data_IF_918281229823
#
_entry.id   IF_918281229823
#
_cell.length_a   1.000
_cell.length_b   1.000
_cell.length_c   1.000
_cell.angle_alpha   90.00
_cell.angle_beta   90.00
_cell.angle_gamma   90.00
#
_symmetry.space_group_name_H-M   'P 1'
#
loop_
_entity.id
_entity.type
_entity.pdbx_description
1 polymer ?
#
# COMPACT_ATOMS: atom_id res chain seq x y z
N UNK A 1 -8.20 7.80 1.61
CA UNK A 1 -9.09 7.07 2.69
C UNK A 1 -10.11 6.28 1.13
N UNK A 2 -10.19 4.88 1.28
CA UNK A 2 -11.44 4.89 0.63
C UNK A 2 -12.62 5.15 1.32
N UNK A 3 -13.55 5.69 0.45
CA UNK A 3 -14.87 5.43 0.90
C UNK A 3 -15.96 4.98 0.37
N UNK A 4 -16.67 3.97 1.09
CA UNK A 4 -17.96 3.02 0.73
C UNK A 4 -19.10 4.43 0.75
N UNK A 5 -20.04 4.07 -0.11
CA UNK A 5 -21.25 5.11 0.04
C UNK A 5 -22.72 3.56 0.50
N UNK A 6 -23.78 3.83 1.09
CA UNK A 6 -24.69 3.19 1.35
C UNK A 6 -25.29 2.77 0.27
N UNK A 7 -25.93 3.27 -0.96
CA UNK A 7 -26.20 3.58 -1.94
C UNK A 7 -25.63 2.32 -2.50
N UNK A 8 -24.34 2.43 -2.89
CA UNK A 8 -23.38 1.65 -3.67
C UNK A 8 -23.05 0.21 -3.13
N UNK A 9 -23.58 -0.02 -2.15
CA UNK A 9 -24.10 -1.11 -1.64
C UNK A 9 -24.46 -2.68 -2.37
N UNK A 10 -23.57 -3.13 -2.91
CA UNK A 10 -24.36 -4.23 -3.81
C UNK A 10 -25.36 -5.25 -2.93
N UNK A 11 -26.53 -5.49 -2.63
CA UNK A 11 -27.32 -7.16 -1.65
C UNK A 11 -27.21 -7.83 -1.97
N UNK A 12 -27.38 -8.23 -3.22
CA UNK A 12 -27.38 -9.13 -3.94
C UNK A 12 -25.84 -10.30 -3.87
N UNK A 13 -25.11 -9.30 -4.06
CA UNK A 13 -23.36 -9.97 -4.40
C UNK A 13 -23.36 -10.05 -2.97
N UNK A 14 -23.18 -9.23 -1.79
CA UNK A 14 -23.17 -9.50 -0.52
C UNK A 14 -23.36 -10.43 0.39
N UNK A 15 -24.95 -11.12 -0.50
CA UNK A 15 -25.14 -12.19 0.37
C UNK A 15 -25.26 -13.63 -0.26
N UNK A 16 -24.46 -13.55 -1.52
CA UNK A 16 -23.41 -14.49 -2.27
C UNK A 16 -22.28 -14.76 -1.38
N UNK A 17 -21.40 -13.65 -1.20
CA UNK A 17 -20.57 -13.81 -0.53
C UNK A 17 -20.38 -14.08 0.80
N UNK A 18 -21.80 -13.94 1.47
CA UNK A 18 -21.68 -14.66 2.92
C UNK A 18 -21.89 -13.46 3.88
N UNK A 19 -21.60 -14.27 5.20
CA UNK A 19 -21.91 -13.29 6.65
C UNK A 19 -20.52 -12.57 6.90
N UNK A 20 -20.61 -11.78 7.01
CA UNK A 20 -19.54 -10.90 7.33
C UNK A 20 -18.78 -10.38 6.05
N UNK A 21 -18.90 -10.21 5.10
CA UNK A 21 -18.37 -9.73 3.43
C UNK A 21 -19.45 -8.80 2.88
N UNK A 22 -18.87 -8.16 2.29
CA UNK A 22 -19.95 -6.88 1.70
C UNK A 22 -19.30 -6.18 0.12
N UNK A 23 -20.17 -5.99 -0.62
CA UNK A 23 -19.61 -5.70 -2.10
C UNK A 23 -20.40 -4.31 -2.10
N UNK A 24 -19.45 -3.66 -3.21
CA UNK A 24 -19.80 -1.95 -3.35
C UNK A 24 -19.69 -2.05 -4.44
N UNK A 25 -20.82 -1.77 -5.60
CA UNK A 25 -20.55 -1.29 -7.02
C UNK A 25 -19.46 0.35 -7.20
N UNK A 26 -19.09 0.56 -6.49
CA UNK A 26 -18.32 1.89 -6.61
C UNK A 26 -17.55 2.02 -5.04
N UNK A 27 -16.40 2.34 -5.04
CA UNK A 27 -15.70 3.14 -3.90
C UNK A 27 -15.13 4.51 -4.58
N UNK A 28 -14.68 5.33 -3.58
CA UNK A 28 -14.21 6.46 -3.62
C UNK A 28 -13.13 6.99 -3.44
N UNK A 29 -12.08 7.35 -3.38
CA UNK A 29 -10.77 7.57 -3.55
C UNK A 29 -10.86 9.07 -2.59
N UNK A 30 -10.99 9.61 -1.66
CA UNK A 30 -11.11 10.42 -1.33
C UNK A 30 -10.21 11.65 -1.14
N UNK A 31 -8.68 11.28 -1.43
CA UNK A 31 -7.65 11.63 -1.86
C UNK A 31 -6.91 11.96 -3.17
N UNK A 32 -6.17 12.72 -3.76
CA UNK A 32 -5.34 12.11 -4.84
C UNK A 32 -4.05 11.33 -4.52
N UNK A 33 -3.93 11.03 -3.27
CA UNK A 33 -3.09 10.49 -2.39
C UNK A 33 -2.65 9.24 -3.03
N UNK A 34 -0.84 8.63 -2.47
CA UNK A 34 -0.70 7.45 -3.18
C UNK A 34 -1.98 6.34 -2.45
N UNK A 35 -1.95 4.87 -2.84
CA UNK A 35 -2.36 3.79 -1.77
C UNK A 35 -1.40 2.35 -2.22
N UNK A 36 -1.63 1.30 -1.87
CA UNK A 36 -0.61 0.25 -1.90
C UNK A 36 -1.96 -0.76 -2.04
N UNK A 37 -1.57 -1.57 -2.70
CA UNK A 37 -1.80 -2.96 -3.49
C UNK A 37 -1.45 -3.76 -2.99
N UNK A 38 -1.64 -4.85 -2.19
CA UNK A 38 -0.87 -6.06 -1.88
C UNK A 38 -1.38 -7.55 -1.86
N UNK A 39 -0.58 -8.30 -2.40
CA UNK A 39 -0.71 -9.94 -2.77
C UNK A 39 -0.07 -10.67 -1.74
N UNK A 40 -0.48 -10.53 -0.95
CA UNK A 40 0.66 -12.21 0.27
C UNK A 40 -0.38 -13.04 0.72
N UNK A 41 0.16 -14.03 1.17
CA UNK A 41 0.50 -15.70 1.02
C UNK A 41 -0.08 -15.46 3.24
N UNK A 42 -0.82 -15.82 3.50
CA UNK A 42 -1.11 -16.49 4.82
C UNK A 42 -0.97 -18.30 4.72
N UNK A 43 0.09 -18.39 5.92
CA UNK A 43 0.48 -20.25 6.09
C UNK A 43 -0.23 -20.29 7.60
N UNK A 44 -1.14 -20.49 7.31
CA UNK A 44 -2.17 -21.29 8.31
C UNK A 44 -1.46 -23.17 8.50
N UNK A 45 -2.45 -23.48 9.66
CA UNK A 45 -2.17 -24.94 9.95
C UNK A 45 -3.06 -26.05 8.77
N UNK A 46 -4.01 -25.38 8.30
CA UNK A 46 -5.33 -25.79 7.39
C UNK A 46 -4.21 -25.77 5.97
N UNK A 47 -3.75 -24.96 5.80
CA UNK A 47 -3.02 -24.50 4.41
C UNK A 47 -2.22 -23.12 4.02
N UNK A 48 -1.82 -23.17 2.96
CA UNK A 48 -1.73 -22.04 2.36
C UNK A 48 -3.03 -21.05 1.43
N UNK A 49 -3.08 -19.60 2.35
CA UNK A 49 -4.20 -18.79 1.90
C UNK A 49 -3.17 -17.55 1.07
N UNK A 50 -3.84 -17.24 -0.69
CA UNK A 50 -3.50 -16.56 -0.75
C UNK A 50 -4.46 -14.80 -0.75
N UNK A 51 -3.92 -14.29 -0.44
CA UNK A 51 -5.19 -12.80 0.45
C UNK A 51 -4.57 -11.75 -0.94
N UNK A 52 -5.47 -10.76 -1.11
CA UNK A 52 -5.14 -8.79 -1.46
C UNK A 52 -5.82 -8.40 -0.31
N UNK A 53 -5.06 -6.93 -0.24
CA UNK A 53 -5.77 -6.02 0.41
C UNK A 53 -4.97 -4.93 -0.15
N UNK A 54 -5.72 -3.65 0.01
CA UNK A 54 -5.58 -1.97 0.21
C UNK A 54 -5.05 -1.58 0.94
N UNK A 55 -4.64 -0.47 0.95
CA UNK A 55 -4.18 0.37 2.27
C UNK A 55 -4.12 1.63 1.58
N UNK A 56 -4.65 2.49 2.35
CA UNK A 56 -4.76 3.66 1.78
C UNK A 56 -3.29 5.17 2.46
N UNK A 57 -2.65 4.53 3.29
CA UNK A 57 -1.64 4.75 4.08
C UNK A 57 -0.94 4.03 4.01
N UNK A 58 0.96 4.52 4.23
CA UNK A 58 2.05 3.66 4.48
C UNK A 58 1.75 3.19 5.92
N UNK A 59 1.86 4.15 6.65
CA UNK A 59 1.40 3.79 8.36
C UNK A 59 0.72 2.72 8.18
N UNK A 60 -0.74 2.46 8.00
CA UNK A 60 -1.64 1.05 7.90
C UNK A 60 -0.79 0.23 6.87
N UNK A 61 -0.15 0.04 6.24
CA UNK A 61 0.31 -0.96 5.20
C UNK A 61 1.35 -1.48 6.43
N UNK A 62 2.61 -0.92 6.80
CA UNK A 62 3.35 -0.73 7.49
C UNK A 62 3.03 -1.52 9.03
N UNK A 63 1.94 -1.32 9.28
CA UNK A 63 1.45 -1.72 10.95
C UNK A 63 0.91 -3.25 10.19
N UNK A 64 0.48 -3.10 9.60
CA UNK A 64 -0.40 -4.84 8.85
C UNK A 64 0.89 -5.87 8.98
N UNK A 65 2.18 -5.54 8.10
CA UNK A 65 3.13 -6.24 7.91
C UNK A 65 3.76 -6.37 8.97
N UNK A 66 3.80 -5.90 9.67
CA UNK A 66 4.95 -4.93 11.23
C UNK A 66 5.02 -6.81 11.72
N UNK A 67 4.75 -7.32 12.48
CA UNK A 67 4.44 -8.92 12.81
C UNK A 67 4.40 -10.48 11.46
N UNK A 68 4.41 -9.90 10.35
CA UNK A 68 3.89 -10.55 9.51
C UNK A 68 4.65 -11.73 9.65
N UNK A 69 6.13 -12.23 10.27
CA UNK A 69 6.26 -13.39 9.95
C UNK A 69 6.42 -14.07 11.01
N UNK A 70 5.83 -13.63 12.44
CA UNK A 70 5.68 -14.59 13.59
C UNK A 70 3.80 -15.04 13.31
N UNK A 71 3.08 -14.12 12.55
CA UNK A 71 2.02 -14.34 11.86
C UNK A 71 1.91 -15.49 10.40
N UNK A 72 3.07 -15.80 9.94
CA UNK A 72 2.95 -16.41 9.01
C UNK A 72 2.62 -16.14 7.52
N UNK A 73 2.58 -14.59 7.25
CA UNK A 73 2.19 -14.26 6.65
C UNK A 73 3.65 -13.86 5.69
N UNK A 74 3.12 -14.00 3.95
CA UNK A 74 4.42 -13.82 3.47
C UNK A 74 3.79 -12.53 2.43
N UNK A 75 4.72 -11.38 1.76
CA UNK A 75 4.19 -10.85 1.22
C UNK A 75 5.15 -11.16 -0.10
N UNK A 76 3.66 -11.45 -1.13
CA UNK A 76 4.08 -11.74 -2.38
C UNK A 76 4.46 -10.65 -3.34
N UNK A 77 3.77 -9.30 -3.64
CA UNK A 77 3.70 -8.30 -4.43
C UNK A 77 3.23 -7.46 -3.82
N UNK A 78 3.94 -5.98 -3.59
CA UNK A 78 3.63 -4.93 -3.26
C UNK A 78 3.75 -3.74 -4.21
N UNK A 79 2.50 -3.10 -4.36
CA UNK A 79 2.35 -2.68 -5.53
C UNK A 79 1.71 -0.83 -4.97
N UNK A 80 2.60 0.17 -5.11
CA UNK A 80 2.03 1.58 -5.15
C UNK A 80 1.20 1.98 -6.15
N UNK A 81 0.39 2.43 -5.83
CA UNK A 81 -0.45 3.08 -6.96
C UNK A 81 -0.56 4.66 -7.01
N UNK A 82 -0.13 5.07 -7.95
CA UNK A 82 0.13 6.92 -7.36
C UNK A 82 -0.16 7.35 -9.15
N UNK A 83 0.01 8.61 -8.74
CA UNK A 83 -0.41 9.75 -9.86
C UNK A 83 1.23 10.95 -10.31
N UNK A 84 0.62 11.56 -11.24
CA UNK A 84 1.33 13.14 -10.87
C UNK A 84 1.02 13.98 -9.67
N UNK A 85 2.03 14.60 -9.24
CA UNK A 85 3.58 14.39 -9.48
C UNK A 85 4.45 13.68 -9.33
N UNK A 86 4.19 12.58 -8.74
CA UNK A 86 5.39 11.36 -8.38
C UNK A 86 5.66 10.27 -9.41
N UNK A 87 5.05 9.81 -10.24
CA UNK A 87 5.25 8.96 -11.38
C UNK A 87 5.44 9.75 -12.69
N UNK A 88 5.08 10.77 -12.49
CA UNK A 88 5.33 11.30 -14.01
C UNK A 88 4.43 11.29 -15.31
N UNK A 89 3.13 10.72 -15.20
CA UNK A 89 2.32 10.05 -15.49
C UNK A 89 0.73 10.71 -15.72
N UNK A 90 0.47 10.70 -16.97
CA UNK A 90 -0.90 11.37 -16.68
C UNK A 90 -2.46 11.11 -16.86
N UNK A 91 -1.95 9.89 -15.00
CA UNK A 91 -3.15 8.66 -14.78
C UNK A 91 -2.82 7.93 -13.74
N UNK A 92 -3.50 6.90 -12.98
CA UNK A 92 -2.82 6.52 -11.85
C UNK A 92 -2.02 5.20 -12.81
N UNK A 93 -1.31 4.51 -12.11
CA UNK A 93 0.11 3.62 -12.35
C UNK A 93 -0.20 2.81 -11.33
N UNK A 94 -0.43 1.66 -11.09
CA UNK A 94 0.39 0.08 -10.22
C UNK A 94 1.68 0.27 -10.68
N UNK A 95 2.64 0.36 -9.93
CA UNK A 95 4.09 0.31 -9.79
C UNK A 95 4.59 -1.09 -8.88
N UNK A 96 5.25 -2.13 -8.84
CA UNK A 96 5.88 -2.81 -8.28
C UNK A 96 6.74 -2.09 -6.98
N UNK A 97 6.98 -2.30 -6.15
CA UNK A 97 8.11 -1.74 -5.08
C UNK A 97 8.47 -3.20 -4.37
N UNK A 98 9.94 -2.40 -4.25
CA UNK A 98 10.82 -3.71 -3.63
C UNK A 98 10.80 -3.33 -2.75
N UNK A 99 11.14 -2.14 -1.70
CA UNK A 99 11.34 -1.56 -0.58
C UNK A 99 10.55 -0.44 0.19
N UNK A 100 9.86 -0.23 1.08
CA UNK A 100 9.88 0.99 1.78
C UNK A 100 10.52 1.29 2.66
N UNK A 101 11.31 2.88 2.67
CA UNK A 101 12.30 3.45 3.78
C UNK A 101 11.46 4.25 4.50
N UNK A 102 11.27 4.53 5.69
CA UNK A 102 11.75 6.01 6.24
C UNK A 102 12.64 6.60 6.36
N UNK A 103 12.77 8.08 6.16
CA UNK A 103 13.78 8.75 6.19
C UNK A 103 12.95 10.12 6.76
N UNK A 104 13.93 11.06 7.00
CA UNK A 104 14.18 12.85 7.13
C UNK A 104 14.59 13.00 6.26
N UNK A 105 13.96 14.56 6.43
CA UNK A 105 14.08 15.29 5.34
C UNK A 105 15.45 16.17 5.87
N UNK A 106 16.58 16.39 5.27
CA UNK A 106 17.94 16.64 6.11
C UNK A 106 17.72 18.72 6.61
N UNK A 107 16.84 19.15 6.38
CA UNK A 107 16.86 20.56 6.33
C UNK A 107 16.64 20.52 8.16
N UNK A 108 15.32 19.71 8.68
CA UNK A 108 14.84 20.03 9.96
C UNK A 108 13.34 18.86 9.40
N UNK A 109 12.75 18.35 8.50
CA UNK A 109 11.96 18.15 7.90
C UNK A 109 11.08 16.91 8.90
N UNK A 110 9.53 16.65 8.32
CA UNK A 110 8.56 15.71 9.14
C UNK A 110 9.33 14.60 8.58
N UNK A 111 8.74 13.11 9.18
CA UNK A 111 8.87 12.30 8.44
C UNK A 111 8.70 11.43 7.34
N UNK A 112 9.55 11.43 6.18
CA UNK A 112 8.95 11.35 4.72
C UNK A 112 9.34 9.67 5.06
N UNK A 113 8.54 9.15 3.50
CA UNK A 113 8.25 7.88 2.69
C UNK A 113 9.62 8.07 1.51
N UNK A 114 10.22 6.98 1.48
CA UNK A 114 11.06 6.35 0.61
C UNK A 114 10.43 5.23 -0.31
N UNK A 115 10.25 5.19 -1.44
CA UNK A 115 9.49 4.43 -1.98
C UNK A 115 10.69 3.65 -3.54
N UNK A 116 10.82 2.76 -3.21
CA UNK A 116 12.13 1.86 -3.89
C UNK A 116 11.19 1.37 -5.17
N UNK A 117 11.35 1.32 -6.08
CA UNK A 117 10.00 0.12 -7.32
C UNK A 117 11.26 -0.92 -8.00
N UNK A 118 10.61 -1.72 -8.30
CA UNK A 118 11.09 -2.95 -8.30
C UNK A 118 12.25 -2.79 -9.87
N UNK A 119 12.21 -1.72 -10.31
CA UNK A 119 12.84 -0.92 -11.51
C UNK A 119 14.07 -0.55 -11.01
N UNK A 120 14.43 0.13 -9.86
CA UNK A 120 15.32 0.48 -8.76
C UNK A 120 14.99 2.25 -8.82
N UNK A 121 13.83 2.30 -9.44
CA UNK A 121 13.60 3.65 -9.37
C UNK A 121 12.74 4.10 -8.44
N UNK A 122 12.75 5.68 -7.43
CA UNK A 122 12.55 5.94 -6.39
C UNK A 122 12.08 7.01 -6.11
N UNK A 123 10.57 7.19 -5.62
CA UNK A 123 9.66 8.32 -5.36
C UNK A 123 9.64 8.62 -3.82
N UNK A 124 9.59 9.71 -3.27
CA UNK A 124 9.48 10.21 -1.85
C UNK A 124 8.08 11.03 -1.52
N UNK A 125 7.73 11.14 -0.25
CA UNK A 125 7.07 11.75 0.32
C UNK A 125 6.88 13.14 -0.13
N UNK A 126 8.06 13.68 0.37
CA UNK A 126 8.55 14.76 0.53
C UNK A 126 8.60 15.75 -0.65
N UNK A 127 8.54 17.13 -1.15
CA UNK A 127 8.82 17.34 -1.98
C UNK A 127 9.75 17.86 -2.44
N UNK A 128 11.31 17.40 -1.60
CA UNK A 128 12.31 17.53 -2.00
C UNK A 128 12.37 15.87 -2.65
N UNK A 129 13.85 15.98 -3.79
CA UNK A 129 14.38 15.02 -4.47
C UNK A 129 14.60 14.02 -3.27
N UNK A 130 14.61 12.45 -3.61
CA UNK A 130 15.11 11.21 -2.66
C UNK A 130 16.68 11.55 -2.32
N UNK A 131 17.64 12.32 -3.12
CA UNK A 131 18.82 12.80 -2.67
C UNK A 131 19.24 13.67 -1.60
N UNK A 132 18.13 14.54 -1.13
CA UNK A 132 18.21 15.53 -0.41
C UNK A 132 17.83 14.57 0.87
N UNK A 133 17.26 13.46 1.30
CA UNK A 133 16.67 12.96 2.41
C UNK A 133 18.06 12.05 3.40
N UNK A 134 17.67 11.88 4.89
CA UNK A 134 19.23 11.99 5.64
C UNK A 134 18.21 10.24 6.57
N UNK A 135 19.22 9.68 7.59
CA UNK A 135 18.33 9.00 8.63
C UNK A 135 17.54 7.66 8.19
N UNK A 136 18.06 6.88 7.00
CA UNK A 136 17.70 5.77 6.43
C UNK A 136 16.65 4.78 6.96
N UNK A 137 15.74 4.23 7.39
CA UNK A 137 14.99 3.00 8.15
C UNK A 137 13.91 2.09 7.16
N UNK A 138 14.50 0.93 7.29
CA UNK A 138 13.84 0.23 6.32
C UNK A 138 12.79 -0.12 6.78
N UNK A 139 11.69 -0.40 6.69
CA UNK A 139 10.03 -0.39 7.18
C UNK A 139 9.96 -1.58 6.59
N UNK A 140 9.77 -1.83 5.06
CA UNK A 140 9.23 -3.36 4.06
C UNK A 140 9.85 -3.16 3.54
N UNK A 141 10.09 -4.65 2.97
CA UNK A 141 11.10 -4.89 1.93
C UNK A 141 10.11 -6.34 1.33
N UNK A 142 9.92 -6.01 0.04
CA UNK A 142 9.54 -7.61 -0.40
C UNK A 142 10.77 -8.84 -0.89
N UNK A 143 10.48 -9.77 -0.87
CA UNK A 143 11.62 -10.60 -0.77
C UNK A 143 11.23 -11.45 -2.27
#
# INVERSE_FOLDING_TARGET
MFVTHALAHHPFVSKLLGAGEDAWTSIRLTATEEWFYVTYVVNADDGQFCETAMFATVTHLVDAFRDRERLGVEIRELSLVSQLPRNNSEGWRMEVLSKIWRAKDSINGPITYLYELANGNRYSTSRDAPEGLEDYELLLAVL
#
